data_IF_027094649269
#
_entry.id   IF_027094649269
#
_cell.length_a   1.000
_cell.length_b   1.000
_cell.length_c   1.000
_cell.angle_alpha   90.00
_cell.angle_beta   90.00
_cell.angle_gamma   90.00
#
_symmetry.space_group_name_H-M   'P 1'
#
loop_
_entity.id
_entity.type
_entity.pdbx_description
1 polymer ?
#
# COMPACT_ATOMS: atom_id res chain seq x y z
N UNK A 1 -30.04 -18.99 37.83
CA UNK A 1 -29.19 -18.53 36.58
C UNK A 1 -29.36 -17.52 35.49
N UNK A 2 -29.52 -15.81 36.48
CA UNK A 2 -29.78 -14.96 35.82
C UNK A 2 -28.49 -14.04 36.26
N UNK A 3 -27.62 -13.89 35.85
CA UNK A 3 -26.73 -12.73 35.36
C UNK A 3 -25.92 -12.97 33.94
N UNK A 4 -26.09 -13.38 32.78
CA UNK A 4 -25.45 -13.47 31.94
C UNK A 4 -25.91 -12.66 30.54
N UNK A 5 -26.98 -12.12 30.52
CA UNK A 5 -27.82 -11.18 29.14
C UNK A 5 -27.57 -9.63 29.49
N UNK A 6 -26.56 -9.13 30.13
CA UNK A 6 -26.46 -7.86 29.96
C UNK A 6 -25.07 -6.84 29.84
N UNK A 7 -24.31 -7.16 28.35
CA UNK A 7 -23.39 -6.36 27.25
C UNK A 7 -23.32 -6.68 25.84
N UNK A 8 -24.81 -6.91 25.83
CA UNK A 8 -24.63 -6.60 24.14
C UNK A 8 -25.79 -4.84 24.03
N UNK A 9 -24.72 -4.02 23.87
CA UNK A 9 -25.10 -2.56 23.94
C UNK A 9 -25.36 -2.39 22.26
N UNK A 10 -26.45 -2.93 21.67
CA UNK A 10 -27.63 -2.45 20.50
C UNK A 10 -26.71 -2.18 18.90
N UNK A 11 -25.83 -3.15 18.91
CA UNK A 11 -25.60 -3.42 17.30
C UNK A 11 -25.01 -4.86 17.27
N UNK A 12 -25.89 -5.73 16.65
CA UNK A 12 -25.31 -6.80 16.03
C UNK A 12 -23.61 -6.57 15.61
N UNK A 13 -22.61 -7.05 15.88
CA UNK A 13 -21.49 -7.45 15.34
C UNK A 13 -21.78 -8.07 13.99
N UNK A 14 -20.99 -7.24 12.74
CA UNK A 14 -21.38 -8.35 11.53
C UNK A 14 -20.73 -8.81 11.44
N UNK A 15 -21.01 -10.08 12.38
CA UNK A 15 -19.91 -10.90 12.17
C UNK A 15 -20.72 -12.08 10.42
N UNK A 16 -19.47 -12.03 9.33
CA UNK A 16 -19.61 -12.61 8.12
C UNK A 16 -18.71 -13.39 8.05
N UNK A 17 -19.45 -14.63 7.82
CA UNK A 17 -18.67 -16.15 7.12
C UNK A 17 -17.84 -15.45 5.53
N UNK A 18 -16.68 -15.64 5.60
CA UNK A 18 -15.32 -15.39 4.51
C UNK A 18 -15.37 -16.64 3.79
N UNK A 19 -15.23 -16.44 2.02
CA UNK A 19 -14.94 -17.47 1.72
C UNK A 19 -13.24 -17.56 1.62
N UNK A 20 -12.35 -16.65 1.92
CA UNK A 20 -11.24 -16.46 2.19
C UNK A 20 -10.70 -15.45 2.38
N UNK A 21 -9.43 -15.11 2.98
CA UNK A 21 -8.80 -14.05 3.69
C UNK A 21 -8.32 -13.11 2.88
N UNK A 22 -8.85 -12.89 1.74
CA UNK A 22 -8.58 -11.48 0.83
C UNK A 22 -10.03 -10.75 1.21
N UNK A 23 -11.03 -11.57 1.11
CA UNK A 23 -12.41 -10.69 1.44
C UNK A 23 -12.74 -9.72 3.20
N UNK A 24 -11.42 -10.76 4.10
CA UNK A 24 -11.36 -9.47 4.72
C UNK A 24 -10.20 -8.36 4.73
N UNK A 25 -10.07 -8.13 3.59
CA UNK A 25 -9.10 -6.29 3.37
C UNK A 25 -9.87 -5.54 3.52
N UNK A 26 -9.34 -4.57 3.87
CA UNK A 26 -10.49 -3.16 4.28
C UNK A 26 -11.48 -2.75 5.19
N UNK A 27 -12.29 -2.21 4.96
CA UNK A 27 -13.34 -1.49 6.39
C UNK A 27 -12.88 -2.00 7.88
N UNK A 28 -11.40 -1.47 7.65
CA UNK A 28 -10.84 -1.11 9.09
C UNK A 28 -11.00 0.38 9.45
N UNK A 29 -11.06 -0.36 11.11
CA UNK A 29 -11.60 0.87 11.69
C UNK A 29 -11.21 2.36 11.95
N UNK A 30 -11.64 3.34 12.66
CA UNK A 30 -10.96 4.54 12.73
C UNK A 30 -11.61 5.07 14.03
N UNK A 31 -10.38 5.21 15.01
CA UNK A 31 -10.28 5.35 16.27
C UNK A 31 -10.02 6.76 16.69
N UNK A 32 -10.55 6.89 18.00
CA UNK A 32 -10.45 8.79 18.68
C UNK A 32 -8.93 8.42 19.20
N UNK A 33 -8.01 9.40 19.17
CA UNK A 33 -6.69 9.83 20.24
C UNK A 33 -7.24 10.50 21.24
N UNK A 34 -7.66 9.90 22.39
CA UNK A 34 -8.16 10.90 23.65
C UNK A 34 -6.94 11.57 24.18
N UNK A 35 -5.91 11.05 23.95
CA UNK A 35 -4.89 11.60 25.37
C UNK A 35 -3.72 12.35 24.50
N UNK A 36 -3.26 11.96 23.30
CA UNK A 36 -2.40 12.71 22.52
C UNK A 36 -2.87 13.41 21.44
N UNK A 37 -4.28 14.27 21.16
CA UNK A 37 -4.43 15.31 20.26
C UNK A 37 -4.45 16.62 21.14
N UNK A 38 -3.90 17.32 20.62
CA UNK A 38 -3.42 18.46 20.04
C UNK A 38 -4.76 19.53 21.26
N UNK A 39 -4.64 20.17 22.39
CA UNK A 39 -5.93 20.78 22.96
C UNK A 39 -6.91 21.84 21.73
N UNK A 40 -8.09 21.38 21.72
CA UNK A 40 -8.98 21.89 20.85
C UNK A 40 -9.08 21.07 20.06
N UNK A 41 -8.38 19.85 19.36
CA UNK A 41 -8.29 19.48 18.39
C UNK A 41 -8.97 17.65 18.42
N UNK A 42 -10.05 17.44 17.69
CA UNK A 42 -10.81 16.01 17.43
C UNK A 42 -9.91 15.17 17.05
N UNK A 43 -8.85 14.66 16.99
CA UNK A 43 -7.75 13.29 15.92
C UNK A 43 -8.50 12.06 15.96
N UNK A 44 -7.96 11.70 15.32
CA UNK A 44 -9.01 10.17 14.70
C UNK A 44 -7.63 9.24 13.72
N UNK A 45 -7.24 8.29 13.51
CA UNK A 45 -6.35 7.22 12.76
C UNK A 45 -7.29 5.92 12.39
N UNK A 46 -7.10 6.57 11.05
CA UNK A 46 -7.88 5.05 10.18
C UNK A 46 -6.54 4.35 10.35
N UNK A 47 -7.17 2.87 10.94
CA UNK A 47 -6.34 1.87 11.37
C UNK A 47 -5.93 1.11 10.00
N UNK A 48 -5.14 1.08 9.53
CA UNK A 48 -4.66 -0.03 7.95
C UNK A 48 -3.81 -1.16 8.79
N UNK A 49 -3.41 -0.93 10.44
CA UNK A 49 -2.73 -2.57 10.65
C UNK A 49 -3.70 -3.49 11.01
N UNK A 50 -4.90 -3.04 10.76
CA UNK A 50 -6.35 -3.99 10.95
C UNK A 50 -6.32 -5.14 10.09
N UNK A 51 -5.72 -4.56 8.87
CA UNK A 51 -5.80 -5.51 7.72
C UNK A 51 -5.13 -6.73 8.29
N UNK A 52 -5.60 -8.02 7.13
CA UNK A 52 -5.39 -9.46 7.61
C UNK A 52 -3.56 -9.37 8.07
N UNK A 53 -2.54 -9.02 7.02
CA UNK A 53 -1.04 -9.06 7.21
C UNK A 53 -0.61 -7.23 7.98
N UNK A 54 -1.62 -6.96 8.36
CA UNK A 54 -1.19 -5.77 9.34
C UNK A 54 -0.81 -4.55 8.38
N UNK A 55 -1.60 -3.92 7.38
CA UNK A 55 -0.48 -3.00 6.96
C UNK A 55 -1.77 -2.72 5.79
N UNK A 56 -1.67 -1.45 5.45
CA UNK A 56 -2.66 -0.61 4.42
C UNK A 56 -1.95 -1.67 2.60
N UNK A 57 -0.80 -2.14 2.57
CA UNK A 57 -0.23 -2.63 1.29
C UNK A 57 -1.12 -3.84 1.07
N UNK A 58 -2.30 -4.86 2.12
CA UNK A 58 -3.02 -5.64 1.70
C UNK A 58 -3.69 -5.03 0.88
N UNK A 59 -4.60 -4.07 0.66
CA UNK A 59 -5.33 -3.18 -0.36
C UNK A 59 -4.38 -3.56 -1.69
N UNK A 60 -3.53 -2.72 -1.64
CA UNK A 60 -2.81 -2.42 -3.11
C UNK A 60 -2.83 -4.19 -3.72
N UNK A 61 -1.88 -4.85 -2.68
CA UNK A 61 -1.73 -6.52 -3.19
C UNK A 61 -3.22 -6.98 -3.82
N UNK A 62 -4.35 -6.71 -3.21
CA UNK A 62 -5.58 -7.50 -3.83
C UNK A 62 -5.83 -6.93 -5.14
N UNK A 63 -5.84 -5.41 -4.85
CA UNK A 63 -6.01 -4.53 -6.10
C UNK A 63 -5.12 -4.89 -7.70
N UNK A 64 -3.97 -4.81 -7.10
CA UNK A 64 -3.16 -5.47 -8.75
C UNK A 64 -3.72 -6.68 -9.07
N UNK A 65 -3.41 -7.72 -7.84
CA UNK A 65 -3.93 -9.01 -8.70
C UNK A 65 -5.16 -9.03 -9.17
N UNK A 66 -5.96 -7.87 -8.44
CA UNK A 66 -7.35 -8.36 -9.06
C UNK A 66 -7.84 -7.33 -10.83
N UNK A 67 -7.12 -6.53 -10.70
CA UNK A 67 -6.99 -5.89 -12.39
C UNK A 67 -6.35 -6.69 -13.43
N UNK A 68 -5.12 -7.67 -12.70
CA UNK A 68 -4.55 -8.45 -13.52
C UNK A 68 -5.11 -9.58 -14.11
N UNK A 69 -5.94 -10.22 -13.08
CA UNK A 69 -7.13 -10.99 -13.22
C UNK A 69 -8.15 -10.64 -14.59
N UNK A 70 -8.80 -9.70 -13.98
CA UNK A 70 -9.69 -8.80 -14.71
C UNK A 70 -9.38 -8.15 -16.42
N UNK A 71 -7.97 -7.96 -16.74
CA UNK A 71 -7.48 -7.88 -18.08
C UNK A 71 -7.21 -8.84 -18.57
N UNK A 72 -6.90 -10.13 -18.16
CA UNK A 72 -6.42 -11.21 -18.53
C UNK A 72 -5.15 -10.97 -18.66
N UNK A 73 -4.50 -10.95 -17.90
CA UNK A 73 -2.85 -10.21 -17.95
C UNK A 73 -2.08 -11.14 -16.86
N UNK A 74 -3.20 -12.16 -15.80
CA UNK A 74 -2.38 -13.01 -15.11
C UNK A 74 -3.67 -13.98 -15.31
N UNK A 75 -3.27 -14.96 -15.93
CA UNK A 75 -3.74 -16.37 -15.74
C UNK A 75 -3.28 -17.68 -14.87
N UNK A 76 -4.12 -18.33 -14.65
CA UNK A 76 -3.95 -19.41 -13.59
C UNK A 76 -2.62 -20.42 -12.98
N UNK A 77 -1.89 -20.17 -12.36
CA UNK A 77 -0.40 -20.33 -12.26
C UNK A 77 0.72 -19.30 -12.94
N UNK A 78 0.03 -18.68 -13.44
CA UNK A 78 1.00 -17.15 -13.39
C UNK A 78 1.97 -17.14 -12.46
N UNK A 79 3.39 -16.70 -12.18
CA UNK A 79 4.56 -15.97 -11.69
C UNK A 79 3.99 -14.50 -11.62
N UNK A 80 4.05 -14.12 -10.57
CA UNK A 80 3.96 -12.24 -10.20
C UNK A 80 5.24 -12.03 -9.78
N UNK A 81 5.81 -10.65 -9.95
CA UNK A 81 7.32 -10.27 -9.23
C UNK A 81 6.87 -9.03 -9.10
N UNK A 82 7.35 -8.78 -7.86
CA UNK A 82 7.83 -7.38 -7.67
C UNK A 82 9.25 -6.89 -6.74
N UNK A 83 9.78 -5.61 -7.35
CA UNK A 83 10.54 -4.88 -6.53
C UNK A 83 10.41 -4.41 -4.81
N UNK A 84 10.58 -5.27 -3.44
CA UNK A 84 9.92 -4.74 -2.69
C UNK A 84 11.07 -5.05 -1.09
N UNK A 85 10.65 -3.60 -0.63
CA UNK A 85 11.19 -3.54 1.44
C UNK A 85 10.44 -4.08 1.76
N UNK A 86 9.66 -4.65 1.88
CA UNK A 86 8.77 -4.96 3.02
C UNK A 86 7.27 -4.81 2.73
N UNK A 87 6.02 -4.63 3.25
CA UNK A 87 4.20 -4.61 3.41
C UNK A 87 3.93 -5.12 2.08
N UNK A 88 4.62 -4.20 0.87
CA UNK A 88 3.80 -5.20 -0.70
C UNK A 88 4.24 -5.93 -0.39
N UNK A 89 5.79 -6.43 -0.28
CA UNK A 89 5.74 -8.16 -0.58
C UNK A 89 4.88 -8.87 0.49
N UNK A 90 4.84 -8.16 1.33
CA UNK A 90 4.04 -9.50 2.45
C UNK A 90 2.30 -9.49 2.09
N UNK A 91 1.52 -8.49 1.45
CA UNK A 91 0.55 -8.50 1.20
C UNK A 91 0.39 -8.97 -0.53
N UNK A 92 1.46 -9.29 -1.03
CA UNK A 92 1.68 -10.18 -2.23
C UNK A 92 1.48 -11.03 -2.21
N UNK A 93 2.34 -11.85 -1.05
CA UNK A 93 2.48 -13.28 -1.12
C UNK A 93 1.39 -13.97 -0.37
N UNK A 94 0.54 -12.69 0.16
CA UNK A 94 -0.85 -13.22 0.99
C UNK A 94 -1.67 -13.75 -0.46
N UNK A 95 -1.80 -12.38 -1.13
CA UNK A 95 -3.03 -12.87 -2.14
C UNK A 95 -2.36 -13.46 -3.10
N UNK A 96 -1.19 -13.95 -3.59
CA UNK A 96 -0.64 -14.74 -4.78
C UNK A 96 -1.19 -16.27 -3.98
N UNK A 97 -0.65 -16.82 -2.74
CA UNK A 97 -0.94 -17.59 -2.12
C UNK A 97 -2.41 -18.21 -2.41
N UNK A 98 -3.21 -17.31 -1.92
CA UNK A 98 -4.57 -17.57 -1.91
C UNK A 98 -5.24 -17.30 -3.50
N UNK A 99 -4.78 -16.91 -4.57
CA UNK A 99 -5.18 -17.25 -5.93
C UNK A 99 -4.59 -18.43 -6.55
N UNK A 100 -3.70 -18.85 -6.35
CA UNK A 100 -2.54 -19.63 -6.89
C UNK A 100 -1.71 -19.42 -7.61
N UNK A 101 -1.09 -18.08 -7.41
CA UNK A 101 -0.11 -17.92 -8.18
C UNK A 101 1.51 -17.79 -7.44
N UNK A 102 2.78 -17.75 -8.19
CA UNK A 102 3.47 -17.97 -7.41
C UNK A 102 4.33 -16.10 -7.20
N UNK A 103 4.77 -16.07 -6.29
CA UNK A 103 5.54 -14.88 -5.66
C UNK A 103 6.71 -14.91 -6.33
N UNK A 104 7.72 -13.85 -6.23
CA UNK A 104 8.75 -13.67 -6.37
C UNK A 104 8.72 -12.22 -5.28
N UNK A 105 9.66 -12.04 -4.67
CA UNK A 105 9.71 -10.61 -4.26
C UNK A 105 11.20 -10.26 -4.59
N UNK A 106 11.87 -9.61 -5.02
CA UNK A 106 12.77 -8.88 -5.11
C UNK A 106 13.40 -8.15 -4.16
N UNK A 107 14.34 -7.77 -3.29
CA UNK A 107 14.73 -7.36 -2.16
C UNK A 107 16.11 -7.12 -2.21
N UNK A 108 16.38 -5.99 -1.39
CA UNK A 108 17.99 -5.77 -1.01
C UNK A 108 18.72 -6.31 0.10
N UNK A 109 19.73 -6.79 0.53
CA UNK A 109 20.15 -6.97 1.68
C UNK A 109 19.77 -6.44 2.83
N UNK A 110 20.02 -5.55 2.45
CA UNK A 110 19.99 -4.73 4.18
C UNK A 110 18.67 -4.66 4.34
N UNK A 111 17.50 -5.21 3.80
CA UNK A 111 16.00 -5.45 4.18
C UNK A 111 16.24 -6.38 5.25
N UNK A 112 15.05 -6.47 6.72
CA UNK A 112 14.99 -6.96 7.40
C UNK A 112 14.89 -8.43 7.15
N UNK A 113 15.47 -9.54 8.08
CA UNK A 113 15.58 -10.77 7.97
C UNK A 113 14.24 -11.48 8.17
N UNK A 114 13.61 -11.06 9.19
CA UNK A 114 12.19 -11.24 9.48
C UNK A 114 11.05 -10.99 8.79
N UNK A 115 11.09 -9.62 7.56
CA UNK A 115 10.45 -9.80 6.88
C UNK A 115 10.86 -11.47 5.11
N UNK A 116 12.07 -11.23 5.28
CA UNK A 116 12.36 -12.25 4.35
C UNK A 116 11.49 -13.78 5.02
N UNK A 117 11.62 -13.97 5.98
CA UNK A 117 11.41 -15.38 6.85
C UNK A 117 9.48 -14.92 6.66
N UNK A 118 8.49 -14.15 6.59
CA UNK A 118 7.35 -14.02 6.41
C UNK A 118 7.14 -14.36 5.16
N UNK A 119 7.54 -13.91 4.15
CA UNK A 119 7.26 -14.18 2.55
C UNK A 119 7.23 -15.21 2.48
N UNK A 120 8.90 -16.04 3.11
CA UNK A 120 8.92 -17.32 2.39
C UNK A 120 7.73 -18.23 3.27
N UNK A 121 7.32 -18.14 4.63
CA UNK A 121 6.68 -18.81 5.13
C UNK A 121 4.93 -19.17 4.48
N UNK A 122 4.81 -17.82 3.70
CA UNK A 122 4.00 -17.42 2.67
C UNK A 122 3.70 -17.60 0.96
N UNK A 123 5.02 -19.09 0.86
CA UNK A 123 5.62 -19.62 -0.12
C UNK A 123 5.65 -18.69 -1.26
N UNK A 124 6.34 -17.29 -0.59
CA UNK A 124 6.75 -16.36 -1.86
C UNK A 124 8.45 -17.16 -1.94
N UNK A 125 8.57 -16.65 -3.00
CA UNK A 125 10.52 -17.00 -3.29
C UNK A 125 10.97 -15.33 -3.26
N UNK A 126 12.40 -15.62 -2.36
CA UNK A 126 12.73 -14.16 -1.89
C UNK A 126 13.65 -13.86 -2.82
N UNK A 127 14.10 -13.24 -3.73
CA UNK A 127 15.47 -13.17 -3.90
C UNK A 127 16.39 -11.85 -3.83
N UNK A 128 17.26 -12.46 -3.23
CA UNK A 128 18.32 -11.23 -2.68
C UNK A 128 19.25 -10.43 -3.42
N UNK A 129 19.43 -8.85 -3.38
CA UNK A 129 19.83 -8.51 -4.19
C UNK A 129 21.25 -7.45 -3.58
N UNK A 130 22.54 -7.43 -3.92
CA UNK A 130 23.55 -6.65 -2.76
C UNK A 130 23.37 -5.40 -2.72
N UNK A 131 23.69 -4.92 -0.95
CA UNK A 131 23.58 -4.23 -0.56
C UNK A 131 23.56 -2.10 -1.15
N UNK A 132 25.00 -2.51 -1.63
CA UNK A 132 25.45 -1.43 -2.78
C UNK A 132 24.54 -0.84 -3.96
N UNK A 133 23.55 -2.03 -4.37
CA UNK A 133 22.57 -1.81 -5.24
C UNK A 133 21.45 -0.87 -4.85
N UNK A 134 21.35 -0.77 -3.54
CA UNK A 134 20.10 -0.01 -2.97
C UNK A 134 18.37 -0.77 -3.66
N UNK A 135 17.73 0.70 -3.40
CA UNK A 135 16.31 0.21 -3.87
C UNK A 135 16.34 0.51 -5.74
N UNK A 136 17.06 0.83 -6.34
CA UNK A 136 17.44 0.84 -7.90
C UNK A 136 17.75 -0.35 -8.35
N UNK A 137 18.05 -0.99 -7.82
CA UNK A 137 19.15 -2.40 -7.66
C UNK A 137 17.96 -3.44 -7.81
N UNK A 138 17.15 -2.88 -6.81
CA UNK A 138 16.29 -4.31 -7.06
C UNK A 138 15.30 -4.09 -7.40
N UNK A 139 14.34 -3.03 -8.09
CA UNK A 139 14.06 -2.43 -9.46
C UNK A 139 14.39 -3.21 -10.55
N UNK A 140 15.88 -2.67 -10.97
CA UNK A 140 16.00 -3.21 -11.95
C UNK A 140 16.54 -4.79 -11.97
N UNK A 141 16.32 -5.38 -10.88
CA UNK A 141 16.42 -6.81 -10.89
C UNK A 141 15.39 -7.79 -11.21
N UNK A 142 13.87 -7.39 -10.70
CA UNK A 142 13.24 -7.38 -10.79
C UNK A 142 12.38 -7.35 -12.43
N UNK A 143 12.95 -5.82 -12.77
CA UNK A 143 12.63 -5.84 -14.08
C UNK A 143 13.09 -6.49 -15.17
N UNK A 144 14.21 -6.97 -15.30
CA UNK A 144 15.12 -8.29 -15.60
C UNK A 144 14.44 -9.73 -15.59
N UNK A 145 14.42 -9.70 -14.20
CA UNK A 145 13.56 -11.15 -14.40
C UNK A 145 11.99 -11.33 -14.70
N UNK A 146 11.23 -10.17 -14.65
CA UNK A 146 9.67 -10.20 -15.52
C UNK A 146 10.13 -9.86 -17.24
N UNK A 147 11.05 -9.94 -17.64
CA UNK A 147 11.24 -9.58 -19.08
C UNK A 147 11.77 -11.34 -18.99
N UNK A 148 12.85 -11.59 -18.85
CA UNK A 148 13.47 -13.15 -18.94
C UNK A 148 12.49 -13.95 -19.15
N UNK A 149 11.35 -13.86 -18.47
CA UNK A 149 11.09 -14.63 -17.62
C UNK A 149 9.07 -14.64 -18.47
N UNK A 150 8.82 -13.29 -18.79
CA UNK A 150 7.33 -13.01 -18.83
C UNK A 150 6.33 -12.70 -18.38
N UNK A 151 6.79 -12.73 -16.58
CA UNK A 151 6.55 -12.84 -15.31
C UNK A 151 5.70 -10.97 -15.57
N UNK A 152 4.44 -11.41 -14.66
CA UNK A 152 3.52 -10.36 -14.36
C UNK A 152 4.21 -9.35 -13.33
N UNK A 153 4.67 -8.16 -13.60
CA UNK A 153 5.02 -7.21 -12.80
C UNK A 153 4.05 -6.42 -12.52
N UNK A 154 4.48 -6.50 -10.88
CA UNK A 154 3.06 -5.52 -10.31
C UNK A 154 3.33 -4.21 -10.38
N UNK A 155 4.38 -3.53 -10.59
CA UNK A 155 4.30 -2.54 -10.77
C UNK A 155 3.64 -1.33 -9.75
N UNK A 156 4.01 -1.50 -8.45
CA UNK A 156 3.30 -1.09 -7.12
C UNK A 156 3.47 0.48 -6.72
N UNK A 157 4.20 1.44 -7.96
CA UNK A 157 4.76 2.75 -7.90
C UNK A 157 3.97 3.53 -9.73
N UNK A 158 3.40 2.56 -10.10
CA UNK A 158 2.90 3.07 -11.54
C UNK A 158 1.29 2.32 -12.01
N UNK A 159 0.95 1.20 -10.96
CA UNK A 159 -0.09 0.51 -11.50
C UNK A 159 -1.29 1.41 -10.79
N UNK A 160 -2.37 1.98 -11.74
CA UNK A 160 -3.55 2.36 -11.44
C UNK A 160 -4.55 1.95 -10.85
N UNK A 161 -4.20 0.68 -10.66
CA UNK A 161 -4.86 -0.12 -9.56
C UNK A 161 -5.03 0.16 -8.14
N UNK A 162 -3.96 0.54 -7.90
CA UNK A 162 -3.67 0.68 -6.42
C UNK A 162 -4.38 2.02 -5.88
N UNK A 163 -4.48 3.07 -6.48
CA UNK A 163 -5.06 4.58 -5.97
C UNK A 163 -6.49 4.34 -6.65
N UNK A 164 -6.98 3.52 -7.43
CA UNK A 164 -8.52 3.08 -8.30
C UNK A 164 -8.91 2.12 -6.84
N UNK A 165 -8.50 1.47 -5.67
CA UNK A 165 -9.03 1.00 -5.17
C UNK A 165 -9.24 1.59 -3.94
N UNK A 166 -8.21 2.17 -3.25
CA UNK A 166 -8.33 3.13 -2.40
C UNK A 166 -9.60 4.40 -2.52
N UNK A 167 -9.53 4.64 -3.84
CA UNK A 167 -11.20 5.57 -4.07
C UNK A 167 -12.32 4.71 -4.08
N UNK A 168 -12.28 3.42 -4.70
CA UNK A 168 -13.03 2.73 -4.19
C UNK A 168 -13.72 2.04 -2.51
N UNK A 169 -13.00 2.03 -2.00
CA UNK A 169 -12.71 1.74 -0.55
C UNK A 169 -12.17 2.75 0.46
N UNK A 170 -11.23 2.82 0.35
CA UNK A 170 -10.62 3.65 1.92
C UNK A 170 -11.32 5.23 1.74
N UNK A 171 -11.45 5.77 0.93
CA UNK A 171 -12.48 7.26 0.78
C UNK A 171 -13.29 6.90 1.33
N UNK A 172 -14.14 6.02 0.68
CA UNK A 172 -16.15 5.61 1.01
C UNK A 172 -15.54 5.47 2.93
N UNK A 173 -15.34 4.47 2.82
CA UNK A 173 -15.16 4.00 4.26
C UNK A 173 -15.27 5.22 5.38
N UNK A 174 -14.14 6.19 4.99
CA UNK A 174 -13.53 7.27 6.00
C UNK A 174 -15.04 8.19 6.16
N UNK A 175 -15.53 8.66 4.77
CA UNK A 175 -16.87 9.32 4.52
C UNK A 175 -17.93 8.56 5.24
N UNK A 176 -17.77 7.51 5.37
CA UNK A 176 -19.34 6.66 5.90
C UNK A 176 -19.25 6.60 7.85
N UNK A 177 -18.00 6.44 7.65
CA UNK A 177 -17.03 6.33 9.53
C UNK A 177 -17.98 8.26 9.75
N UNK A 178 -17.51 9.33 9.10
CA UNK A 178 -17.69 9.96 9.95
C UNK A 178 -18.99 11.09 9.10
N UNK A 179 -19.92 10.15 8.98
CA UNK A 179 -21.50 10.56 7.86
C UNK A 179 -22.12 11.14 9.10
N UNK A 180 -22.71 12.20 8.62
CA UNK A 180 -23.65 13.60 10.05
C UNK A 180 -21.94 13.95 10.87
N UNK A 181 -21.12 13.87 10.65
CA UNK A 181 -19.94 14.65 11.28
C UNK A 181 -18.99 15.76 10.50
N UNK A 182 -18.40 16.34 11.09
CA UNK A 182 -17.21 17.50 10.22
C UNK A 182 -16.10 16.75 10.08
N UNK A 183 -15.23 16.86 9.14
CA UNK A 183 -13.69 16.04 9.07
C UNK A 183 -13.59 17.63 8.28
N UNK A 184 -12.34 18.15 9.08
CA UNK A 184 -11.72 19.21 8.55
C UNK A 184 -10.47 19.32 7.73
N UNK A 185 -9.42 17.93 8.58
CA UNK A 185 -8.26 17.54 7.72
C UNK A 185 -8.31 16.07 7.64
N UNK A 186 -7.81 16.00 6.55
CA UNK A 186 -7.11 14.68 6.53
C UNK A 186 -5.86 15.02 5.98
N UNK A 187 -4.82 13.87 7.37
CA UNK A 187 -3.32 13.90 6.84
C UNK A 187 -3.00 12.91 7.12
N UNK A 188 -2.40 12.79 5.47
CA UNK A 188 -1.44 11.20 4.96
C UNK A 188 0.02 11.50 4.62
N UNK A 189 0.95 10.58 4.95
CA UNK A 189 1.90 9.91 4.48
C UNK A 189 1.72 9.67 2.34
N UNK A 190 2.66 9.61 2.22
CA UNK A 190 3.28 8.77 0.66
C UNK A 190 4.22 7.90 1.18
N UNK A 191 3.82 6.41 0.16
CA UNK A 191 4.92 5.61 -0.07
C UNK A 191 4.62 5.58 -2.04
N UNK A 192 3.28 4.57 -2.03
CA UNK A 192 3.39 4.03 -3.44
C UNK A 192 1.94 5.56 -3.94
N UNK A 193 2.19 6.50 -2.93
CA UNK A 193 0.89 7.26 -3.57
C UNK A 193 -0.61 7.05 -3.84
N UNK A 194 -0.93 5.97 -3.73
CA UNK A 194 -1.97 5.09 -3.75
C UNK A 194 -3.33 5.62 -2.89
N UNK A 195 -2.98 5.81 -1.64
CA UNK A 195 -3.82 5.91 -0.48
C UNK A 195 -4.30 7.49 -0.59
N UNK A 196 -2.79 8.08 -0.70
CA UNK A 196 -3.14 9.90 -1.03
C UNK A 196 -3.87 10.21 -2.06
N UNK A 197 -3.36 9.80 -3.78
CA UNK A 197 -4.22 9.76 -4.66
C UNK A 197 -5.91 9.41 -4.56
N UNK A 198 -6.14 8.10 -4.34
CA UNK A 198 -7.47 7.69 -4.63
C UNK A 198 -8.30 8.01 -3.30
N UNK A 199 -8.30 8.10 -1.65
CA UNK A 199 -8.75 8.19 -0.77
C UNK A 199 -8.78 9.91 -1.16
N UNK A 200 -7.67 10.72 -1.42
CA UNK A 200 -8.06 11.80 -1.08
C UNK A 200 -8.70 12.64 -2.04
N UNK A 201 -8.99 12.10 -3.80
CA UNK A 201 -9.80 12.43 -4.91
C UNK A 201 -11.11 12.31 -4.11
N UNK A 202 -11.25 11.46 -3.73
CA UNK A 202 -13.10 11.10 -3.36
C UNK A 202 -13.14 11.81 -1.93
N UNK A 203 -12.24 12.16 -0.97
CA UNK A 203 -12.71 12.55 -0.35
C UNK A 203 -12.78 14.27 -0.38
N UNK A 204 -11.72 14.96 -1.50
CA UNK A 204 -12.12 15.83 -1.62
C UNK A 204 -13.19 16.30 -2.37
N UNK A 205 -13.88 15.50 -3.00
CA UNK A 205 -14.81 15.59 -4.15
C UNK A 205 -15.74 15.53 -3.35
N UNK A 206 -15.97 14.91 -2.11
CA UNK A 206 -17.49 14.57 -1.16
C UNK A 206 -17.34 15.85 0.06
N UNK A 207 -16.02 16.52 0.12
CA UNK A 207 -16.09 17.59 1.29
C UNK A 207 -15.11 18.46 0.69
N UNK A 208 -15.64 19.55 -0.35
CA UNK A 208 -14.80 20.48 -1.23
C UNK A 208 -13.98 21.52 -0.19
N UNK A 209 -14.25 21.59 1.24
CA UNK A 209 -13.93 22.91 2.30
C UNK A 209 -12.59 21.57 3.06
N UNK A 210 -13.13 20.44 2.60
CA UNK A 210 -11.35 19.31 3.85
C UNK A 210 -9.83 19.76 3.12
N UNK A 211 -9.58 20.17 4.12
CA UNK A 211 -8.18 20.50 3.58
C UNK A 211 -7.29 18.73 3.84
N UNK A 212 -6.94 18.40 2.51
CA UNK A 212 -5.67 17.52 1.98
C UNK A 212 -4.57 17.53 2.43
N UNK A 213 -3.85 16.84 3.33
CA UNK A 213 -2.23 17.40 4.09
C UNK A 213 -1.71 16.14 3.45
N UNK A 214 -0.48 16.19 2.63
CA UNK A 214 0.44 15.42 2.55
C UNK A 214 1.86 15.50 3.21
N UNK A 215 2.02 14.51 4.02
CA UNK A 215 3.66 14.72 4.92
C UNK A 215 5.03 13.98 4.51
N UNK A 216 5.77 14.29 4.65
CA UNK A 216 6.71 13.65 4.06
C UNK A 216 7.87 13.87 5.18
N UNK A 217 9.03 13.02 4.81
CA UNK A 217 10.40 12.78 6.19
C UNK A 217 11.20 14.48 5.36
N UNK A 218 11.80 14.74 6.88
CA UNK A 218 12.69 16.29 6.48
C UNK A 218 13.61 15.58 5.28
N UNK A 219 14.33 14.22 6.13
CA UNK A 219 15.42 13.58 5.13
C UNK A 219 15.09 12.97 3.48
N UNK A 220 13.65 13.19 3.45
CA UNK A 220 13.39 12.70 2.20
C UNK A 220 12.36 13.99 1.42
N UNK A 221 12.66 15.12 1.41
CA UNK A 221 11.80 16.62 0.90
C UNK A 221 11.29 16.07 -0.85
N UNK A 222 10.55 14.91 -1.19
CA UNK A 222 10.99 14.43 -2.64
C UNK A 222 10.05 15.82 -3.36
N UNK A 223 8.53 15.83 -2.47
CA UNK A 223 7.68 16.72 -2.71
C UNK A 223 7.82 18.04 -2.78
N UNK A 224 8.00 18.24 -1.90
CA UNK A 224 8.31 19.82 -1.64
C UNK A 224 9.67 20.48 -1.87
N UNK A 225 10.51 19.63 -2.38
CA UNK A 225 11.37 20.17 -3.48
C UNK A 225 10.97 20.89 -4.38
N UNK A 226 10.56 20.35 -5.01
CA UNK A 226 9.46 20.79 -6.37
C UNK A 226 10.17 20.10 -7.89
N UNK A 227 11.51 19.36 -7.40
CA UNK A 227 12.07 18.92 -8.70
C UNK A 227 11.42 17.78 -9.37
N UNK A 228 11.83 17.47 -10.42
CA UNK A 228 10.43 16.37 -11.04
C UNK A 228 11.35 15.06 -11.01
N UNK A 229 10.45 13.90 -10.91
CA UNK A 229 11.53 12.51 -11.51
C UNK A 229 11.52 12.29 -12.23
N UNK A 230 12.85 11.95 -13.19
CA UNK A 230 13.30 11.38 -14.30
C UNK A 230 12.76 9.98 -14.40
N UNK A 231 11.64 10.41 -15.40
CA UNK A 231 11.09 8.28 -15.55
C UNK A 231 11.72 8.02 -17.12
N UNK A 232 11.45 6.48 -17.16
CA UNK A 232 11.74 5.83 -17.93
C UNK A 232 10.50 4.38 -18.70
N UNK A 233 10.62 3.92 -19.77
CA UNK A 233 9.71 3.11 -20.36
C UNK A 233 10.69 1.75 -19.92
N UNK A 234 9.25 1.00 -19.13
CA UNK A 234 10.00 -0.15 -18.70
C UNK A 234 8.35 -1.16 -19.15
N UNK A 235 9.00 -2.47 -20.17
CA UNK A 235 8.11 -3.78 -20.41
C UNK A 235 6.88 -2.56 -21.34
N UNK A 236 7.51 -1.83 -22.21
CA UNK A 236 6.39 -0.53 -22.85
C UNK A 236 5.55 0.04 -22.19
N UNK A 237 5.40 0.01 -20.55
CA UNK A 237 4.75 1.25 -19.74
C UNK A 237 5.91 2.28 -19.02
N UNK A 238 5.51 3.33 -19.53
CA UNK A 238 6.10 4.83 -19.22
C UNK A 238 6.12 5.07 -17.18
N UNK A 239 6.77 5.22 -17.09
CA UNK A 239 6.44 5.37 -15.40
C UNK A 239 7.55 5.00 -14.31
N UNK A 240 8.04 4.40 -15.34
CA UNK A 240 9.55 3.64 -14.21
C UNK A 240 10.51 5.11 -13.34
N UNK A 241 10.81 5.13 -12.30
CA UNK A 241 12.07 6.04 -12.19
C UNK A 241 13.64 5.25 -13.07
N UNK A 242 13.72 6.41 -13.71
CA UNK A 242 15.12 6.23 -14.49
C UNK A 242 16.48 6.71 -13.73
N UNK A 243 16.14 7.19 -12.03
CA UNK A 243 17.47 7.37 -11.29
C UNK A 243 16.41 7.21 -10.02
N UNK A 244 17.37 7.38 -9.18
CA UNK A 244 17.10 8.29 -7.86
C UNK A 244 17.16 10.04 -7.54
N UNK A 245 16.26 10.10 -6.80
CA UNK A 245 16.11 11.85 -6.99
C UNK A 245 16.66 12.30 -5.94
N UNK A 246 17.33 13.89 -6.32
CA UNK A 246 18.42 14.32 -5.90
C UNK A 246 18.65 14.93 -4.30
N UNK A 247 16.64 14.98 -4.34
CA UNK A 247 16.44 15.71 -2.81
C UNK A 247 16.41 14.34 -1.61
N UNK A 248 16.38 12.84 -2.22
CA UNK A 248 16.72 12.20 -1.56
C UNK A 248 17.79 11.87 -0.90
N UNK A 249 17.84 11.50 0.51
CA UNK A 249 19.06 11.84 1.62
C UNK A 249 18.86 10.16 2.28
N UNK A 250 20.29 9.41 1.99
CA UNK A 250 20.09 7.80 3.38
C UNK A 250 19.56 8.49 4.40
N UNK A 251 18.31 7.77 5.51
CA UNK A 251 17.80 7.38 6.36
C UNK A 251 17.45 6.60 6.56
N UNK A 252 17.42 6.00 7.83
CA UNK A 252 16.93 4.79 8.54
C UNK A 252 14.98 4.51 8.49
N UNK A 253 14.20 5.88 8.31
CA UNK A 253 13.11 6.29 8.17
C UNK A 253 12.61 4.24 6.70
N UNK A 254 12.45 3.29 7.20
CA UNK A 254 11.87 2.71 6.41
C UNK A 254 9.78 2.68 6.20
N UNK A 255 10.11 2.28 4.95
CA UNK A 255 8.39 1.90 4.55
C UNK A 255 7.39 3.40 4.64
N UNK A 256 8.27 4.42 4.43
CA UNK A 256 7.51 5.64 3.75
C UNK A 256 7.61 5.74 2.13
N UNK A 257 8.80 6.28 1.60
CA UNK A 257 8.90 6.39 0.19
C UNK A 257 10.34 5.63 -0.56
N UNK A 258 10.01 5.38 -1.30
CA UNK A 258 11.83 5.16 -2.45
C UNK A 258 12.76 6.68 -2.30
N UNK A 259 13.81 6.27 -2.80
CA UNK A 259 14.66 6.95 -3.28
C UNK A 259 13.91 7.82 -4.46
N UNK A 260 12.67 7.83 -4.88
CA UNK A 260 12.11 8.45 -6.07
C UNK A 260 10.63 9.03 -5.87
N UNK A 261 10.33 10.10 -6.68
CA UNK A 261 8.97 10.00 -6.66
C UNK A 261 8.06 8.98 -7.51
N UNK A 262 6.94 8.22 -6.49
CA UNK A 262 5.95 7.18 -7.54
C UNK A 262 5.52 8.13 -8.77
N UNK A 263 4.84 7.83 -9.73
CA UNK A 263 4.37 8.03 -10.87
C UNK A 263 3.05 8.13 -10.14
N UNK A 264 2.24 6.96 -9.41
CA UNK A 264 0.54 7.48 -8.51
C UNK A 264 0.90 9.05 -7.62
N UNK A 265 2.16 9.62 -7.31
CA UNK A 265 1.67 10.58 -6.55
C UNK A 265 2.11 11.92 -7.20
N UNK A 266 2.24 11.68 -8.30
CA UNK A 266 1.97 13.07 -9.29
C UNK A 266 0.58 13.32 -9.94
#
# INVERSE_FOLDING_TARGET
>A
MSCFLKCFRGQSPKCRLYDDITETIGNTPIVKLNKMAPPGVDLYVKLEYFNPLSSVKDRLALAIIEDGERRGLLKPGSTVIEATSGNSGIGLSMVCAQRGYTFVAVMVASCSVERRKIMRMLGAKVIVTPAPLGGTGMVLKAQELAEKHGWYYARQFENEANPAYHAQTTGPEILTDFAGKRLDYWVTGYGTGGTFQGAGKVLKAARPDMKIILSEPKAAPLITSGEKQERTEVLGVYGAPAKGHPAWTPHPIQGWTPNFIPKITE
#
